data_IF_243524150645
#
_entry.id   IF_243524150645
#
_cell.length_a   1.000
_cell.length_b   1.000
_cell.length_c   1.000
_cell.angle_alpha   90.00
_cell.angle_beta   90.00
_cell.angle_gamma   90.00
#
_symmetry.space_group_name_H-M   'P 1'
#
loop_
_entity.id
_entity.type
_entity.pdbx_description
1 polymer ?
#
# COMPACT_ATOMS: atom_id res chain seq x y z
N UNK A 1 -18.76 13.21 -5.07
CA UNK A 1 -17.74 12.18 -5.82
C UNK A 1 -17.89 10.87 -5.18
N UNK A 2 -17.85 10.01 -6.71
CA UNK A 2 -17.93 8.42 -6.31
C UNK A 2 -16.35 8.04 -6.06
N UNK A 3 -16.52 7.21 -4.98
CA UNK A 3 -15.49 6.86 -4.44
C UNK A 3 -15.02 5.83 -5.62
N UNK A 4 -13.82 5.19 -6.00
CA UNK A 4 -14.14 3.67 -6.58
C UNK A 4 -13.55 2.47 -6.05
N UNK A 5 -14.40 1.21 -6.68
CA UNK A 5 -14.31 0.27 -5.97
C UNK A 5 -12.77 -0.35 -5.72
N UNK A 6 -12.27 -0.99 -4.74
CA UNK A 6 -10.65 -1.43 -4.19
C UNK A 6 -11.32 -3.25 -3.96
N UNK A 7 -9.94 -3.75 -4.03
CA UNK A 7 -9.19 -4.82 -3.02
C UNK A 7 -9.85 -4.75 -1.75
N UNK A 8 -9.40 -5.86 -1.17
CA UNK A 8 -9.21 -5.61 0.32
C UNK A 8 -7.78 -6.11 0.63
N UNK A 9 -6.12 -5.47 0.28
CA UNK A 9 -5.02 -6.02 0.25
C UNK A 9 -4.33 -5.53 1.71
N UNK A 10 -4.95 -4.02 1.90
CA UNK A 10 -3.61 -3.72 2.97
C UNK A 10 -4.77 -3.65 4.24
N UNK A 11 -4.09 -4.18 5.50
CA UNK A 11 -4.89 -4.14 6.88
C UNK A 11 -4.98 -2.47 7.16
N UNK A 12 -6.09 -2.32 7.34
CA UNK A 12 -6.67 -0.46 7.48
C UNK A 12 -7.35 -0.69 8.29
N UNK A 13 -7.90 0.18 8.91
CA UNK A 13 -6.96 1.70 9.27
C UNK A 13 -5.29 1.78 10.00
N UNK A 14 -4.57 1.84 9.50
CA UNK A 14 -3.40 1.59 10.44
C UNK A 14 -3.07 2.83 11.16
N UNK A 15 -2.12 2.50 12.57
CA UNK A 15 -2.58 3.06 13.90
C UNK A 15 -1.49 4.77 13.17
N UNK A 16 -1.81 5.85 14.65
CA UNK A 16 -1.90 6.90 14.60
C UNK A 16 -0.54 6.82 15.83
N UNK A 17 0.61 6.56 15.57
CA UNK A 17 1.68 6.62 16.76
C UNK A 17 2.24 8.16 17.21
N UNK A 18 2.19 8.66 18.41
CA UNK A 18 2.95 9.65 19.06
C UNK A 18 4.37 9.40 19.47
N UNK A 19 4.96 10.55 19.00
CA UNK A 19 6.74 10.02 19.16
C UNK A 19 6.72 11.46 19.98
N UNK A 20 7.81 11.00 21.00
CA UNK A 20 8.42 12.38 21.89
C UNK A 20 10.05 12.50 21.11
N UNK A 21 10.53 13.48 20.52
CA UNK A 21 11.78 13.33 20.19
C UNK A 21 12.28 15.29 20.78
N UNK A 22 13.45 15.61 20.88
CA UNK A 22 13.73 16.65 21.47
C UNK A 22 12.55 17.76 21.97
N UNK A 23 12.01 17.13 23.08
CA UNK A 23 11.09 17.73 23.97
C UNK A 23 9.95 18.18 23.18
N UNK A 24 9.72 18.07 21.69
CA UNK A 24 8.46 17.97 20.76
C UNK A 24 8.22 16.51 20.48
N UNK A 25 6.37 16.74 20.38
CA UNK A 25 5.43 15.65 20.25
C UNK A 25 5.31 15.60 18.38
N UNK A 26 5.40 14.58 17.86
CA UNK A 26 5.23 14.61 16.64
C UNK A 26 4.23 12.98 15.90
N UNK A 27 3.88 13.13 15.54
CA UNK A 27 2.13 12.51 15.18
C UNK A 27 2.46 11.32 13.73
N UNK A 28 2.62 10.04 14.19
CA UNK A 28 3.28 9.48 12.86
C UNK A 28 2.27 8.34 12.39
N UNK A 29 1.68 8.69 11.10
CA UNK A 29 0.71 7.57 10.56
C UNK A 29 1.77 6.25 10.31
N UNK A 30 1.43 5.21 10.83
CA UNK A 30 2.06 3.71 10.76
C UNK A 30 1.83 3.29 9.43
N UNK A 31 1.65 3.64 8.08
CA UNK A 31 1.62 3.24 7.09
C UNK A 31 2.14 2.37 6.78
N UNK A 32 3.56 1.74 7.15
CA UNK A 32 4.22 0.30 7.27
C UNK A 32 3.76 -0.82 8.07
N UNK A 33 2.80 -0.84 8.63
CA UNK A 33 1.86 -1.89 9.45
C UNK A 33 0.77 -2.20 9.09
N UNK A 34 0.66 -2.02 6.94
CA UNK A 34 -0.68 -2.40 6.54
C UNK A 34 -0.58 -3.91 6.01
N UNK A 35 0.30 -4.73 7.35
CA UNK A 35 0.11 -6.35 6.65
C UNK A 35 0.88 -7.02 5.56
N UNK A 36 1.02 -5.98 4.67
CA UNK A 36 1.84 -6.73 3.34
C UNK A 36 3.07 -6.27 3.77
N UNK A 37 4.47 -7.43 4.26
CA UNK A 37 5.67 -7.13 4.47
C UNK A 37 6.69 -6.26 3.79
N UNK A 38 6.88 -5.56 4.09
CA UNK A 38 7.91 -3.83 3.68
C UNK A 38 6.92 -3.37 2.22
N UNK A 39 5.56 -3.35 2.26
CA UNK A 39 5.06 -2.58 1.47
C UNK A 39 4.51 -1.50 1.35
N UNK A 40 4.21 -0.95 2.81
CA UNK A 40 3.57 0.46 3.23
C UNK A 40 2.37 0.92 2.46
N UNK A 41 2.60 2.07 2.15
CA UNK A 41 1.65 3.21 1.41
C UNK A 41 1.16 2.92 -0.07
N UNK A 42 2.30 1.89 -0.63
CA UNK A 42 1.92 1.71 -2.18
C UNK A 42 0.52 0.80 -2.18
N UNK A 43 0.59 -0.26 -1.07
CA UNK A 43 -0.66 -1.31 -0.86
C UNK A 43 -1.78 -0.45 -0.93
N UNK A 44 -1.91 0.40 -0.87
CA UNK A 44 -3.08 1.31 -0.57
C UNK A 44 -3.37 2.00 -1.96
N UNK A 45 -2.54 1.98 -2.42
CA UNK A 45 -3.09 2.44 -3.76
C UNK A 45 -2.87 1.38 -5.00
N UNK A 46 -2.94 0.25 -4.79
CA UNK A 46 -2.69 -1.22 -5.44
C UNK A 46 -4.07 -1.92 -5.18
N UNK A 47 -4.76 -1.64 -4.83
CA UNK A 47 -6.14 -2.12 -4.07
C UNK A 47 -6.91 -1.44 -4.86
N UNK A 48 -6.75 -0.07 -5.82
CA UNK A 48 -7.61 0.23 -6.79
C UNK A 48 -7.08 -0.38 -7.70
N UNK A 49 -6.30 -0.52 -8.84
CA UNK A 49 -5.38 -0.71 -9.45
C UNK A 49 -5.78 -2.53 -9.77
N UNK A 50 -5.46 -2.94 -8.77
CA UNK A 50 -5.64 -4.52 -8.42
C UNK A 50 -7.53 -4.62 -8.87
N UNK A 51 -8.24 -3.83 -8.46
CA UNK A 51 -9.67 -4.04 -8.95
C UNK A 51 -9.91 -3.91 -9.93
N UNK A 52 -9.52 -2.95 -10.86
CA UNK A 52 -9.43 -2.72 -12.02
C UNK A 52 -8.73 -3.18 -12.96
N UNK A 53 -7.63 -3.94 -12.91
CA UNK A 53 -7.23 -5.50 -13.31
C UNK A 53 -7.86 -6.38 -13.62
N UNK A 54 -8.45 -6.68 -12.29
CA UNK A 54 -9.67 -7.99 -12.01
C UNK A 54 -10.74 -7.93 -13.18
N UNK A 55 -11.76 -6.76 -13.18
CA UNK A 55 -12.38 -6.22 -13.56
C UNK A 55 -12.11 -6.52 -15.31
N UNK A 56 -11.22 -6.08 -15.79
CA UNK A 56 -10.88 -5.80 -17.04
C UNK A 56 -10.04 -7.55 -17.67
N UNK A 57 -9.58 -8.27 -16.87
CA UNK A 57 -9.19 -9.74 -16.78
C UNK A 57 -7.83 -9.35 -16.90
N UNK A 58 -7.04 -8.67 -17.05
CA UNK A 58 -5.88 -8.35 -17.12
C UNK A 58 -4.88 -9.43 -16.86
N UNK A 59 -4.18 -10.21 -17.55
CA UNK A 59 -3.10 -11.17 -17.45
C UNK A 59 -1.42 -11.00 -16.60
N UNK A 60 -1.39 -9.63 -16.92
CA UNK A 60 0.08 -9.17 -16.84
C UNK A 60 0.01 -7.62 -15.90
N UNK A 61 0.45 -8.05 -14.47
CA UNK A 61 0.76 -6.62 -13.91
C UNK A 61 2.21 -6.30 -14.32
N UNK A 62 2.39 -4.54 -14.86
CA UNK A 62 3.88 -4.29 -15.13
C UNK A 62 4.25 -3.46 -14.42
N UNK A 63 4.92 -3.29 -13.59
CA UNK A 63 5.58 -2.31 -12.96
C UNK A 63 7.22 -2.17 -12.67
N UNK A 64 7.69 -1.24 -12.36
CA UNK A 64 9.37 -0.56 -12.19
C UNK A 64 9.68 -0.03 -11.06
N UNK A 65 10.68 -0.36 -10.62
CA UNK A 65 11.69 0.48 -9.29
C UNK A 65 13.21 0.14 -9.83
N UNK A 66 13.68 1.01 -8.86
CA UNK A 66 15.14 0.78 -8.63
C UNK A 66 15.55 -0.52 -8.09
N UNK A 67 16.77 -0.82 -7.54
CA UNK A 67 17.14 -2.79 -6.99
C UNK A 67 16.25 -2.98 -5.62
N UNK A 68 16.00 -1.88 -4.85
CA UNK A 68 15.65 -1.92 -3.73
C UNK A 68 13.98 -1.65 -3.55
N UNK A 69 13.05 -1.30 -4.54
CA UNK A 69 11.85 -0.50 -4.68
C UNK A 69 10.90 -1.82 -4.10
N UNK A 70 10.46 -0.68 -2.74
CA UNK A 70 9.01 -1.55 -1.84
C UNK A 70 7.84 -1.55 -2.95
N UNK A 71 7.78 -0.59 -3.95
CA UNK A 71 6.67 -0.54 -4.61
C UNK A 71 6.41 -2.16 -5.58
N UNK A 72 7.96 -1.84 -6.16
CA UNK A 72 7.85 -3.39 -7.02
C UNK A 72 7.61 -4.50 -6.22
N UNK A 73 8.12 -4.88 -4.72
CA UNK A 73 7.86 -5.64 -4.10
C UNK A 73 6.44 -5.46 -3.88
N UNK A 74 5.57 -4.67 -3.54
CA UNK A 74 4.21 -4.41 -3.22
C UNK A 74 3.34 -4.80 -4.40
N UNK A 75 3.45 -5.01 -5.87
CA UNK A 75 3.22 -5.26 -6.84
C UNK A 75 2.88 -6.78 -6.65
N UNK A 76 4.09 -7.56 -6.74
CA UNK A 76 4.28 -8.42 -7.19
C UNK A 76 3.23 -9.34 -5.57
N UNK A 77 3.32 -8.45 -4.24
CA UNK A 77 2.32 -9.56 -3.51
C UNK A 77 0.75 -9.02 -3.98
N UNK A 78 0.83 -8.04 -4.47
CA UNK A 78 -0.72 -7.38 -4.60
C UNK A 78 -1.21 -8.24 -5.94
N UNK A 79 -0.20 -9.06 -6.72
CA UNK A 79 -0.82 -9.89 -8.06
C UNK A 79 -0.53 -10.92 -8.32
N UNK A 80 -0.69 -11.60 -6.85
CA UNK A 80 -0.26 -12.84 -6.33
C UNK A 80 -1.85 -13.19 -5.90
#
# INVERSE_FOLDING_TARGET
MRIPKKLKIANVPTPLKIISFEGKKFLIKRDDLTGVELSGNKVRKLEYLMYQAQKERTDIIFTEGGEQSNHARATVIAAG
#
